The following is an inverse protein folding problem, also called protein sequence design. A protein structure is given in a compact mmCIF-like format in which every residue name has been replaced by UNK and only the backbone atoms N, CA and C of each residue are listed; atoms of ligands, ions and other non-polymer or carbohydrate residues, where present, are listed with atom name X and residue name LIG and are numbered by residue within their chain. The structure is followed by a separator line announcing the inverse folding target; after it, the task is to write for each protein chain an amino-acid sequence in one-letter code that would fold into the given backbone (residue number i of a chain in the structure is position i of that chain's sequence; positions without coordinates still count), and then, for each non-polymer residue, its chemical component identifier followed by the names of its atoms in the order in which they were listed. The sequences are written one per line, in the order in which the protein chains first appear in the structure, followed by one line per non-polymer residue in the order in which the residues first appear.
data_IF_900834409427
#
_entry.id   IF_900834409427
#
_cell.length_a   1.000
_cell.length_b   1.000
_cell.length_c   1.000
_cell.angle_alpha   90.00
_cell.angle_beta   90.00
_cell.angle_gamma   90.00
#
_symmetry.space_group_name_H-M   'P 1'
#
loop_
_entity.id
_entity.type
_entity.pdbx_description
1 polymer ?
#
# COMPACT_ATOMS: atom_id res chain seq x y z
N UNK A 1 16.02 25.58 -9.56
CA UNK A 1 16.42 25.04 -8.06
C UNK A 1 15.34 24.20 -7.76
N UNK A 2 15.16 22.60 -7.89
CA UNK A 2 14.03 22.06 -7.29
C UNK A 2 14.59 21.94 -5.76
N UNK A 3 13.62 22.51 -4.65
CA UNK A 3 13.45 22.11 -3.51
C UNK A 3 13.62 20.51 -2.97
N UNK A 4 14.15 20.25 -2.78
CA UNK A 4 13.54 18.84 -1.80
C UNK A 4 12.55 18.84 -1.22
N UNK A 5 11.86 17.69 -1.87
CA UNK A 5 10.49 17.78 -1.05
C UNK A 5 10.35 17.20 0.83
N UNK A 6 9.93 17.96 1.56
CA UNK A 6 10.28 17.64 3.04
C UNK A 6 10.05 16.15 3.03
N UNK A 7 10.48 15.59 4.03
CA UNK A 7 10.74 14.23 4.34
C UNK A 7 9.61 13.69 4.90
N UNK A 8 8.96 12.41 4.03
CA UNK A 8 7.73 12.05 4.30
C UNK A 8 7.71 11.35 5.30
N UNK A 9 6.58 12.16 6.60
CA UNK A 9 5.95 10.84 7.89
C UNK A 9 5.14 10.22 7.40
N UNK A 10 5.11 8.92 7.42
CA UNK A 10 4.19 7.91 7.28
C UNK A 10 3.22 7.85 8.37
N UNK A 11 3.25 8.22 9.94
CA UNK A 11 2.85 8.24 10.81
C UNK A 11 2.12 9.24 10.76
N UNK A 12 2.20 10.50 10.59
CA UNK A 12 1.37 11.49 10.48
C UNK A 12 0.56 11.24 9.50
N UNK A 13 1.02 10.92 7.92
CA UNK A 13 0.45 10.11 6.75
C UNK A 13 -0.89 9.49 7.31
N UNK A 14 -0.49 8.67 8.13
CA UNK A 14 -1.91 7.19 8.24
C UNK A 14 -2.70 7.76 9.33
N UNK A 15 -2.20 8.76 10.42
CA UNK A 15 -3.01 9.63 11.49
C UNK A 15 -4.53 10.29 10.40
N UNK A 16 -3.44 11.35 9.69
CA UNK A 16 -4.59 11.91 8.49
C UNK A 16 -5.11 11.39 8.08
N UNK A 17 -4.73 10.48 7.12
CA UNK A 17 -5.80 9.54 6.10
C UNK A 17 -6.61 8.53 7.20
N UNK A 18 -6.80 7.91 8.44
CA UNK A 18 -7.64 7.51 8.87
C UNK A 18 -8.54 8.37 9.39
N UNK A 19 -8.45 9.92 9.93
CA UNK A 19 -9.42 10.62 9.77
C UNK A 19 -10.17 11.58 9.11
N UNK A 20 -9.46 11.27 7.98
CA UNK A 20 -10.37 11.62 6.61
C UNK A 20 -10.94 10.81 6.03
N UNK A 21 -10.72 9.25 6.33
CA UNK A 21 -11.33 8.18 6.04
C UNK A 21 -12.94 8.10 6.97
N UNK A 22 -12.50 7.92 8.39
CA UNK A 22 -13.41 7.60 9.35
C UNK A 22 -14.66 8.80 9.21
N UNK A 23 -14.08 10.22 8.65
CA UNK A 23 -15.22 11.50 8.21
C UNK A 23 -16.16 11.13 6.83
N UNK A 24 -15.36 10.25 6.27
CA UNK A 24 -15.72 10.65 4.83
C UNK A 24 -16.70 9.89 4.73
N UNK A 25 -16.27 8.13 4.72
CA UNK A 25 -17.12 6.76 4.74
C UNK A 25 -17.46 6.23 5.74
N UNK A 26 -17.42 6.85 7.05
CA UNK A 26 -17.65 5.93 7.95
C UNK A 26 -17.03 5.11 9.06
N UNK A 27 -17.29 5.11 10.34
CA UNK A 27 -16.39 4.19 11.18
C UNK A 27 -16.42 2.95 10.59
N UNK A 28 -15.27 1.74 10.98
CA UNK A 28 -15.94 0.33 10.73
C UNK A 28 -15.30 -0.02 9.93
N UNK A 29 -14.93 -1.43 9.58
CA UNK A 29 -13.93 -2.43 8.42
C UNK A 29 -13.88 -2.08 7.52
N UNK A 30 -15.29 -2.16 6.78
CA UNK A 30 -15.98 -2.01 5.40
C UNK A 30 -14.95 -3.27 4.25
N UNK A 31 -14.84 -3.98 5.07
CA UNK A 31 -13.87 -4.81 4.22
C UNK A 31 -14.28 -5.52 3.29
N UNK A 32 -15.67 -5.41 2.88
CA UNK A 32 -15.81 -6.44 1.89
C UNK A 32 -15.92 -5.17 0.49
N UNK A 33 -16.07 -3.77 0.70
CA UNK A 33 -16.14 -2.73 -0.07
C UNK A 33 -14.58 -2.55 -0.36
N UNK A 34 -13.84 -2.20 1.13
CA UNK A 34 -12.62 -2.31 0.41
C UNK A 34 -11.83 -3.20 -1.05
N UNK A 35 -12.01 -4.55 -0.59
CA UNK A 35 -11.51 -5.58 -1.23
C UNK A 35 -12.39 -5.30 -2.92
N UNK A 36 -13.86 -5.22 -2.65
CA UNK A 36 -13.93 -4.90 -4.31
C UNK A 36 -13.80 -3.83 -4.63
N UNK A 37 -13.53 -2.79 -3.70
CA UNK A 37 -12.95 -1.37 -4.47
C UNK A 37 -11.23 -2.03 -4.84
N UNK A 38 -10.57 -2.50 -4.43
CA UNK A 38 -8.98 -3.22 -4.86
C UNK A 38 -9.05 -4.36 -6.16
N UNK A 39 -9.90 -4.86 -6.03
CA UNK A 39 -10.65 -5.18 -7.42
C UNK A 39 -10.37 -4.33 -8.51
N UNK A 40 -11.50 -3.45 -8.50
CA UNK A 40 -11.26 -2.32 -9.62
C UNK A 40 -10.27 -1.76 -9.98
N UNK A 41 -9.19 -1.08 -9.08
CA UNK A 41 -7.93 -0.71 -9.30
C UNK A 41 -7.39 -1.76 -9.79
N UNK A 42 -6.98 -3.15 -9.61
CA UNK A 42 -6.18 -4.11 -10.28
C UNK A 42 -6.57 -3.98 -11.50
N UNK A 43 -7.82 -4.01 -12.40
CA UNK A 43 -8.14 -3.93 -13.69
C UNK A 43 -7.65 -2.51 -14.29
N UNK A 44 -7.96 -1.56 -13.72
CA UNK A 44 -7.45 -0.20 -14.15
C UNK A 44 -5.86 -0.14 -14.10
N UNK A 45 -5.11 -1.07 -13.24
CA UNK A 45 -3.72 -1.24 -13.35
C UNK A 45 -3.02 -2.38 -14.68
N UNK A 46 -4.04 -3.27 -15.18
CA UNK A 46 -4.05 -3.77 -15.93
C UNK A 46 -4.48 -2.90 -17.50
N UNK A 47 -4.76 -2.00 -17.63
CA UNK A 47 -5.00 -1.32 -18.57
C UNK A 47 -3.99 0.15 -18.71
N UNK A 48 -3.83 0.42 -17.65
CA UNK A 48 -2.68 2.17 -17.36
C UNK A 48 -1.97 1.65 -16.29
N UNK A 49 -0.73 0.66 -16.25
CA UNK A 49 0.48 0.07 -15.69
C UNK A 49 1.22 1.20 -14.92
N UNK A 50 1.66 2.44 -15.95
CA UNK A 50 2.55 3.54 -15.89
C UNK A 50 2.29 4.99 -15.57
N UNK A 51 0.84 4.15 -15.36
CA UNK A 51 0.27 5.76 -14.55
C UNK A 51 0.03 5.50 -12.46
N UNK A 52 0.78 6.58 -12.09
CA UNK A 52 1.62 6.34 -10.68
C UNK A 52 -0.08 6.29 -9.64
N UNK A 53 -0.74 6.80 -10.06
CA UNK A 53 -2.16 7.18 -8.98
C UNK A 53 -2.87 5.97 -9.50
N UNK A 54 -2.89 5.06 -10.26
CA UNK A 54 -3.35 3.97 -9.91
C UNK A 54 -2.79 3.02 -8.83
N UNK A 55 -1.34 3.09 -8.81
CA UNK A 55 -0.59 2.21 -7.93
C UNK A 55 -0.91 3.12 -6.35
N UNK A 56 -0.95 4.26 -6.09
CA UNK A 56 -1.54 4.93 -5.21
C UNK A 56 -3.12 4.35 -4.74
N UNK A 57 -3.87 4.81 -5.66
CA UNK A 57 -5.18 4.27 -5.10
C UNK A 57 -5.09 2.69 -4.53
N UNK A 58 -4.37 2.06 -5.47
CA UNK A 58 -4.17 0.41 -4.37
C UNK A 58 -3.31 0.29 -3.09
N UNK A 59 -2.03 1.07 -2.88
CA UNK A 59 -1.47 1.59 -1.83
C UNK A 59 -2.24 2.57 -0.52
N UNK A 60 -2.94 3.49 -1.08
CA UNK A 60 -4.29 3.83 -0.30
C UNK A 60 -5.04 2.66 0.28
N UNK A 61 -5.98 2.08 -0.51
CA UNK A 61 -6.77 1.20 -0.15
C UNK A 61 -6.40 0.23 0.77
N UNK A 62 -4.79 -0.63 0.43
CA UNK A 62 -3.86 -1.42 1.81
C UNK A 62 -3.75 -0.79 2.68
N UNK A 63 -3.18 0.71 3.03
CA UNK A 63 -3.37 1.27 3.54
C UNK A 63 -4.54 1.59 5.29
N UNK A 64 -5.56 2.10 4.27
CA UNK A 64 -6.87 2.27 4.58
C UNK A 64 -7.35 0.68 5.54
N UNK A 65 -7.32 -0.51 4.39
CA UNK A 65 -7.70 -1.84 5.14
C UNK A 65 -7.10 -2.26 6.74
N UNK A 66 -5.68 -1.89 6.56
CA UNK A 66 -4.82 -1.91 7.98
C UNK A 66 -5.54 -1.16 8.92
N UNK A 67 -5.86 0.45 8.91
CA UNK A 67 -6.34 0.95 9.75
C UNK A 67 -7.38 0.55 9.95
N UNK A 68 -8.27 0.02 9.32
CA UNK A 68 -10.06 -0.21 9.71
C UNK A 68 -9.91 -1.35 9.97
N UNK A 69 -8.98 -2.51 10.23
CA UNK A 69 -8.48 -3.29 10.98
C UNK A 69 -8.27 -3.12 12.26
N UNK A 70 -8.01 -2.04 12.63
CA UNK A 70 -7.84 -1.68 14.12
C UNK A 70 -6.16 -1.53 14.21
N UNK A 71 -5.40 -1.64 13.21
CA UNK A 71 -3.90 -1.63 13.68
C UNK A 71 -3.83 -0.23 14.01
N UNK A 72 -2.68 0.37 14.40
CA UNK A 72 -2.50 1.61 15.01
C UNK A 72 -1.43 2.22 13.88
N UNK A 73 -1.29 3.99 13.35
CA UNK A 73 -0.59 3.78 12.42
C UNK A 73 0.83 3.20 12.39
N UNK A 74 1.46 3.54 13.82
CA UNK A 74 2.37 3.10 14.24
C UNK A 74 2.91 1.97 13.91
N UNK A 75 2.49 0.74 14.47
CA UNK A 75 2.15 -0.93 14.30
C UNK A 75 2.44 -0.97 12.45
N UNK A 76 1.60 -0.36 11.90
CA UNK A 76 1.56 -0.50 10.15
C UNK A 76 3.44 0.38 9.91
N UNK A 77 3.64 1.14 10.15
CA UNK A 77 4.93 2.00 10.24
C UNK A 77 6.10 0.90 10.76
N UNK A 78 6.22 0.51 11.46
CA UNK A 78 7.01 -0.62 12.25
C UNK A 78 7.20 -1.87 11.11
N UNK A 79 5.63 -2.58 10.86
CA UNK A 79 5.48 -3.74 10.61
C UNK A 79 5.70 -3.54 8.63
N UNK A 80 5.43 -2.51 7.84
CA UNK A 80 6.48 -2.35 6.69
C UNK A 80 7.90 -2.38 6.54
N UNK A 81 8.60 -1.41 7.80
CA UNK A 81 9.85 -2.01 8.02
C UNK A 81 10.18 -3.26 7.81
N UNK A 82 9.76 -3.63 8.91
CA UNK A 82 10.12 -5.48 9.51
C UNK A 82 9.50 -6.02 8.19
N UNK A 83 8.33 -6.14 7.27
CA UNK A 83 7.85 -6.88 6.23
C UNK A 83 9.29 -6.60 5.04
N UNK A 84 9.65 -5.55 5.21
CA UNK A 84 11.06 -5.37 4.23
C UNK A 84 11.84 -6.31 4.29
N UNK A 85 12.52 -5.44 5.63
CA UNK A 85 13.08 -6.81 5.70
C UNK A 85 13.68 -8.27 5.86
N UNK A 86 12.37 -8.51 6.06
CA UNK A 86 12.08 -10.27 5.80
C UNK A 86 12.11 -10.29 4.16
N UNK A 87 11.89 -9.81 3.60
CA UNK A 87 11.59 -9.92 2.11
C UNK A 87 13.37 -9.89 1.40
N UNK A 88 13.96 -8.48 2.04
CA UNK A 88 15.43 -8.39 2.08
C UNK A 88 16.23 -9.63 2.21
N UNK A 89 16.01 -10.51 3.16
CA UNK A 89 16.77 -11.72 3.72
C UNK A 89 16.27 -12.67 3.72
N UNK A 90 15.04 -12.87 2.09
CA UNK A 90 14.25 -14.04 1.59
C UNK A 90 15.63 -14.09 0.20
N UNK A 91 15.62 -15.44 0.40
CA UNK A 91 16.43 -15.98 -1.09
C UNK A 91 15.20 -16.14 -2.65
N UNK A 92 15.27 -14.91 -3.10
CA UNK A 92 14.71 -14.87 -4.68
C UNK A 92 15.55 -16.19 -5.85
N UNK A 93 14.43 -16.38 -6.60
CA UNK A 93 15.18 -17.22 -7.96
C UNK A 93 16.08 -15.49 -8.70
N UNK A 94 16.71 -15.74 -9.28
CA UNK A 94 17.74 -14.81 -9.58
C UNK A 94 16.72 -14.27 -11.26
N UNK A 95 16.00 -13.07 -11.16
CA UNK A 95 15.57 -12.94 -12.68
C UNK A 95 15.85 -12.48 -13.31
N UNK A 96 17.22 -12.40 -13.60
CA UNK A 96 17.63 -12.97 -14.83
C UNK A 96 17.89 -13.85 -15.74
N UNK A 97 17.81 -14.98 -14.58
CA UNK A 97 17.85 -16.09 -15.28
C UNK A 97 16.70 -17.36 -15.19
N UNK A 98 15.66 -16.55 -14.52
CA UNK A 98 14.30 -17.38 -14.91
C UNK A 98 13.68 -17.43 -15.87
N UNK A 99 13.26 -18.23 -16.25
CA UNK A 99 12.86 -18.92 -17.76
C UNK A 99 11.67 -18.62 -18.39
N UNK A 100 10.74 -17.62 -17.55
CA UNK A 100 9.21 -17.33 -18.07
C UNK A 100 8.81 -16.29 -16.76
N UNK A 101 9.39 -15.51 -16.22
CA UNK A 101 9.25 -14.15 -15.55
C UNK A 101 8.04 -14.41 -14.34
N UNK A 102 8.64 -16.24 -13.86
CA UNK A 102 8.18 -16.64 -12.92
C UNK A 102 9.19 -16.12 -11.56
N UNK A 103 9.44 -14.97 -11.50
CA UNK A 103 10.32 -14.10 -10.68
C UNK A 103 8.69 -13.99 -9.69
N UNK A 104 8.30 -14.73 -8.72
CA UNK A 104 7.96 -14.41 -7.32
C UNK A 104 8.43 -13.07 -7.02
N UNK A 105 8.00 -11.73 -7.30
CA UNK A 105 7.48 -10.60 -6.76
C UNK A 105 6.62 -10.89 -5.48
#
# INVERSE_FOLDING_TARGET
MTQTPPAFDLIAYLHHHKAFSDKTFGPGHHTKELLAHLQKEFKELETTPLDLDEWLDVALLALDGALRAGFAPEDIARALTAKQTLNENATWPDWRTAADGSTRF
#
